data_IF_638712608747
#
_entry.id   IF_638712608747
#
_cell.length_a   1.000
_cell.length_b   1.000
_cell.length_c   1.000
_cell.angle_alpha   90.00
_cell.angle_beta   90.00
_cell.angle_gamma   90.00
#
_symmetry.space_group_name_H-M   'P 1'
#
loop_
_entity.id
_entity.type
_entity.pdbx_description
1 polymer ?
#
# COMPACT_ATOMS: atom_id res chain seq x y z
N UNK A 1 -17.45 -0.76 -15.65
CA UNK A 1 -16.58 -1.32 -15.83
C UNK A 1 -15.72 -1.58 -14.83
N UNK A 2 -15.11 -2.34 -15.60
CA UNK A 2 -13.98 -3.43 -14.50
C UNK A 2 -12.88 -2.37 -13.53
N UNK A 3 -12.93 -1.51 -14.27
CA UNK A 3 -12.26 -0.14 -13.48
C UNK A 3 -12.26 0.22 -12.16
N UNK A 4 -13.93 -0.63 -11.62
CA UNK A 4 -14.27 -0.46 -10.24
C UNK A 4 -13.19 -0.56 -9.54
N UNK A 5 -13.07 -2.06 -9.60
CA UNK A 5 -12.26 -2.39 -8.06
C UNK A 5 -10.86 -1.97 -8.46
N UNK A 6 -10.21 -1.82 -9.55
CA UNK A 6 -9.14 -1.24 -9.21
C UNK A 6 -9.05 0.07 -8.79
N UNK A 7 -9.46 1.16 -8.88
CA UNK A 7 -9.82 2.21 -9.14
C UNK A 7 -10.16 2.50 -7.16
N UNK A 8 -10.32 1.88 -6.36
CA UNK A 8 -10.51 2.15 -5.34
C UNK A 8 -8.95 2.32 -4.72
N UNK A 9 -9.00 4.03 -4.34
CA UNK A 9 -7.88 4.65 -4.24
C UNK A 9 -8.17 4.88 -2.26
N UNK A 10 -7.12 4.69 -1.69
CA UNK A 10 -7.24 4.75 -0.43
C UNK A 10 -6.14 6.23 0.21
N UNK A 11 -6.49 6.60 1.52
CA UNK A 11 -5.28 7.24 1.66
C UNK A 11 -4.49 6.41 2.48
N UNK A 12 -2.64 7.14 2.67
CA UNK A 12 -1.75 6.42 3.44
C UNK A 12 -2.59 5.97 5.21
N UNK A 13 -3.45 6.92 5.50
CA UNK A 13 -3.90 6.26 6.72
C UNK A 13 -4.50 5.09 6.51
N UNK A 14 -5.68 5.06 6.01
CA UNK A 14 -6.58 3.49 5.64
C UNK A 14 -5.73 2.44 5.40
N UNK A 15 -4.19 2.66 4.21
CA UNK A 15 -3.41 1.93 4.45
C UNK A 15 -2.51 1.26 5.40
N UNK A 16 -2.11 2.40 6.53
CA UNK A 16 -1.81 1.95 7.29
C UNK A 16 -2.41 1.11 8.78
N UNK A 17 -3.40 1.34 8.07
CA UNK A 17 -4.27 0.75 8.85
C UNK A 17 -4.51 -1.15 8.39
N UNK A 18 -4.49 -0.94 6.96
CA UNK A 18 -4.52 -2.11 6.56
C UNK A 18 -3.53 -3.20 6.65
N UNK A 19 -2.21 -2.31 6.68
CA UNK A 19 -0.77 -3.00 7.28
C UNK A 19 -0.55 -2.98 8.50
N UNK A 20 -1.41 -2.61 9.45
CA UNK A 20 -1.16 -2.33 11.06
C UNK A 20 0.13 -2.19 11.15
N UNK A 21 0.80 -0.98 10.67
CA UNK A 21 2.05 -0.02 10.45
C UNK A 21 1.49 1.47 11.08
N UNK A 22 2.22 2.27 11.54
CA UNK A 22 2.26 3.76 11.83
C UNK A 22 1.98 4.51 10.52
N UNK A 23 2.00 5.64 10.94
CA UNK A 23 2.03 6.51 9.61
C UNK A 23 3.39 6.96 9.44
N UNK A 24 4.35 6.99 10.13
CA UNK A 24 5.73 6.84 9.74
C UNK A 24 6.29 5.62 8.76
N UNK A 25 5.97 4.48 9.24
CA UNK A 25 6.08 3.48 8.58
C UNK A 25 5.62 3.49 7.15
N UNK A 26 4.19 3.94 7.02
CA UNK A 26 3.66 4.08 5.78
C UNK A 26 4.43 4.85 4.59
N UNK A 27 4.74 5.92 5.26
CA UNK A 27 5.41 7.13 4.30
C UNK A 27 6.41 6.98 3.76
N UNK A 28 7.47 5.91 4.55
CA UNK A 28 8.86 5.28 4.49
C UNK A 28 8.72 4.77 3.28
N UNK A 29 7.57 3.74 3.49
CA UNK A 29 7.06 2.09 2.49
C UNK A 29 6.97 3.28 1.18
N UNK A 30 6.00 4.37 1.38
CA UNK A 30 5.47 4.57 0.38
C UNK A 30 6.71 5.72 -0.96
N UNK A 31 7.66 6.05 -0.08
CA UNK A 31 8.82 7.08 -0.13
C UNK A 31 9.67 5.88 -0.98
N UNK A 32 10.09 4.65 -0.77
CA UNK A 32 10.87 3.49 -1.02
C UNK A 32 10.68 2.81 -2.29
N UNK A 33 9.16 3.37 -2.50
CA UNK A 33 8.74 2.70 -3.67
C UNK A 33 8.28 1.35 -3.74
N UNK A 34 8.64 0.97 -2.78
CA UNK A 34 8.16 -0.86 -2.56
C UNK A 34 6.37 -0.79 -2.61
N UNK A 35 5.80 0.18 -2.38
CA UNK A 35 4.13 0.20 -2.21
C UNK A 35 4.00 1.20 -3.21
N UNK A 36 3.30 0.76 -4.38
CA UNK A 36 2.99 1.23 -5.88
C UNK A 36 1.86 1.92 -5.14
N UNK A 37 2.18 4.14 -5.79
CA UNK A 37 1.03 4.79 -4.97
C UNK A 37 1.54 5.67 -6.18
N UNK A 38 0.31 6.92 -6.32
CA UNK A 38 0.56 7.77 -7.37
C UNK A 38 -0.12 8.72 -6.34
N UNK A 39 0.77 9.86 -6.50
CA UNK A 39 0.88 11.28 -5.99
C UNK A 39 0.12 12.25 -6.41
N UNK A 40 -0.95 12.79 -5.98
CA UNK A 40 -1.74 13.95 -7.16
C UNK A 40 -1.71 15.07 -6.27
N UNK A 41 -1.06 16.17 -6.50
CA UNK A 41 -0.78 17.05 -5.78
C UNK A 41 0.14 16.78 -4.27
N UNK A 42 -0.52 17.42 -3.27
CA UNK A 42 0.25 16.72 -2.07
C UNK A 42 -0.16 15.42 -1.48
N UNK A 43 -1.20 14.74 -1.99
CA UNK A 43 -1.65 13.44 -1.49
C UNK A 43 -1.54 12.42 -2.00
N UNK A 44 -1.64 11.16 -0.90
CA UNK A 44 -0.96 10.36 -1.87
C UNK A 44 -2.00 9.55 -1.93
N UNK A 45 -2.48 8.92 -2.87
CA UNK A 45 -3.83 7.69 -3.57
C UNK A 45 -3.07 6.43 -3.76
N UNK A 46 -3.54 5.34 -2.96
CA UNK A 46 -2.71 4.37 -2.92
C UNK A 46 -3.58 3.00 -3.73
N UNK A 47 -3.68 2.27 -4.89
CA UNK A 47 -4.49 1.83 -4.88
C UNK A 47 -4.80 0.48 -3.71
N UNK A 48 -6.12 -0.05 -3.89
CA UNK A 48 -5.87 -1.17 -3.06
C UNK A 48 -5.29 -2.62 -2.91
N UNK A 49 -5.37 -2.47 -4.55
CA UNK A 49 -4.72 -3.81 -5.03
C UNK A 49 -3.20 -3.61 -4.67
N UNK A 50 -2.48 -2.63 -5.07
CA UNK A 50 -1.20 -2.25 -4.28
C UNK A 50 -0.99 -2.94 -2.93
N UNK A 51 -1.67 -2.38 -1.69
CA UNK A 51 -1.93 -3.07 -0.42
C UNK A 51 -1.55 -4.43 -0.61
N UNK A 52 -2.44 -4.46 -1.33
CA UNK A 52 -2.90 -6.35 -1.20
C UNK A 52 -1.37 -7.09 -1.55
N UNK A 53 -1.06 -6.67 -2.78
CA UNK A 53 0.38 -7.13 -3.61
C UNK A 53 1.21 -7.23 -2.65
N UNK A 54 1.49 -5.88 -1.90
CA UNK A 54 2.73 -5.24 -0.79
C UNK A 54 2.39 -6.50 0.27
N UNK A 55 1.90 -6.51 0.63
CA UNK A 55 1.22 -7.86 1.93
C UNK A 55 1.80 -9.47 1.06
N UNK A 56 1.36 -9.75 -0.03
CA UNK A 56 1.52 -11.14 -0.38
C UNK A 56 3.07 -10.64 -0.83
N UNK A 57 4.00 -9.77 -1.06
CA UNK A 57 5.22 -10.05 -1.10
C UNK A 57 6.05 -10.02 -0.57
N UNK A 58 5.49 -9.28 1.29
CA UNK A 58 6.15 -9.27 2.49
C UNK A 58 6.06 -10.57 2.83
N UNK A 59 5.04 -10.90 2.84
CA UNK A 59 4.53 -12.02 3.46
C UNK A 59 5.18 -13.21 2.99
N UNK A 60 5.57 -13.17 1.87
CA UNK A 60 5.95 -14.71 1.16
C UNK A 60 7.43 -14.54 1.79
N UNK A 61 8.33 -13.42 1.87
CA UNK A 61 9.08 -13.13 2.33
C UNK A 61 9.51 -13.56 3.54
N UNK A 62 8.71 -12.94 4.61
CA UNK A 62 8.82 -13.75 6.25
C UNK A 62 7.65 -15.27 6.29
N UNK A 63 7.50 -15.60 5.05
CA UNK A 63 6.94 -16.67 5.65
C UNK A 63 8.27 -17.68 4.98
N UNK A 64 8.96 -17.10 4.32
CA UNK A 64 10.48 -18.23 4.39
C UNK A 64 11.76 -17.86 5.50
N UNK A 65 11.10 -17.16 6.00
CA UNK A 65 12.45 -16.92 7.07
C UNK A 65 11.35 -17.67 8.31
N UNK A 66 10.30 -18.14 8.28
CA UNK A 66 9.59 -18.98 9.27
C UNK A 66 10.20 -20.03 9.10
#
# INVERSE_FOLDING_TARGET
MMSDYYDTLITPEEAAELLGCGMNTIYRILKSGKLKAMRIGRVWKIPRRAVQEYILTESKMKAAGW
#
